data_IF_284396832464
#
_entry.id   IF_284396832464
#
_cell.length_a   1.000
_cell.length_b   1.000
_cell.length_c   1.000
_cell.angle_alpha   90.00
_cell.angle_beta   90.00
_cell.angle_gamma   90.00
#
_symmetry.space_group_name_H-M   'P 1'
#
loop_
_entity.id
_entity.type
_entity.pdbx_description
1 polymer ?
#
# COMPACT_ATOMS: atom_id res chain seq x y z
N UNK A 1 -21.61 13.34 -20.98
CA UNK A 1 -21.91 13.46 -19.51
C UNK A 1 -21.32 13.80 -18.33
N UNK A 2 -22.01 14.10 -17.45
CA UNK A 2 -21.80 15.34 -15.94
C UNK A 2 -21.79 14.36 -14.92
N UNK A 3 -21.27 14.30 -13.84
CA UNK A 3 -21.23 13.66 -12.27
C UNK A 3 -22.51 14.60 -11.97
N UNK A 4 -23.53 13.65 -11.17
CA UNK A 4 -24.49 13.81 -10.59
C UNK A 4 -24.29 14.07 -9.55
N UNK A 5 -23.61 12.99 -8.56
CA UNK A 5 -23.72 12.40 -7.16
C UNK A 5 -21.94 12.13 -6.99
N UNK A 6 -21.46 12.88 -5.62
CA UNK A 6 -20.20 11.69 -5.24
C UNK A 6 -20.95 10.98 -3.69
N UNK A 7 -20.97 10.18 -2.99
CA UNK A 7 -21.17 9.53 -2.29
C UNK A 7 -19.91 8.41 -1.64
N UNK A 8 -20.24 8.77 -0.04
CA UNK A 8 -19.50 7.45 0.32
C UNK A 8 -20.11 6.30 1.37
N UNK A 9 -19.69 5.05 1.42
CA UNK A 9 -20.08 4.22 1.74
C UNK A 9 -19.19 3.44 3.20
N UNK A 10 -19.27 2.90 4.05
CA UNK A 10 -18.32 2.62 5.17
C UNK A 10 -18.57 1.02 5.35
N UNK A 11 -17.90 0.21 4.75
CA UNK A 11 -17.73 -0.96 5.09
C UNK A 11 -17.36 -1.37 6.02
N UNK A 12 -17.87 -2.01 7.32
CA UNK A 12 -17.21 -2.36 8.34
C UNK A 12 -16.58 -4.21 8.18
N UNK A 13 -15.78 -5.05 7.97
CA UNK A 13 -16.00 -6.41 7.70
C UNK A 13 -14.65 -6.76 9.28
N UNK A 14 -15.37 -7.85 9.74
CA UNK A 14 -14.74 -8.27 11.03
C UNK A 14 -13.30 -9.08 10.78
N UNK A 15 -12.15 -8.64 11.28
CA UNK A 15 -11.55 -9.34 10.89
C UNK A 15 -11.02 -11.03 11.44
N UNK A 16 -11.37 -12.19 10.49
CA UNK A 16 -11.16 -13.29 11.59
C UNK A 16 -9.44 -13.48 11.53
N UNK A 17 -9.06 -13.20 12.62
CA UNK A 17 -7.59 -13.42 13.24
C UNK A 17 -7.56 -14.82 13.83
N UNK A 18 -6.77 -15.62 13.66
CA UNK A 18 -6.19 -16.70 14.81
C UNK A 18 -4.86 -15.92 15.33
N UNK A 19 -4.74 -15.75 16.48
CA UNK A 19 -3.09 -15.42 16.96
C UNK A 19 -3.44 -14.00 17.58
N UNK A 20 -1.95 -13.31 17.48
CA UNK A 20 -2.10 -11.77 18.04
C UNK A 20 -2.45 -10.77 17.41
N UNK A 21 -3.82 -10.30 18.27
CA UNK A 21 -4.35 -9.32 17.33
C UNK A 21 -3.59 -7.78 16.81
N UNK A 22 -3.48 -8.03 15.15
CA UNK A 22 -2.54 -6.91 15.07
C UNK A 22 -2.74 -5.37 15.79
N UNK A 23 -2.16 -4.87 16.32
CA UNK A 23 -1.65 -3.58 17.14
C UNK A 23 -1.77 -2.26 16.33
N UNK A 24 -2.62 -1.01 16.15
CA UNK A 24 -2.56 -0.02 15.47
C UNK A 24 -2.08 1.10 16.26
N UNK A 25 -1.68 1.91 16.87
CA UNK A 25 -1.89 2.69 17.45
C UNK A 25 -2.51 2.67 19.06
N UNK A 26 -1.57 1.88 19.58
CA UNK A 26 -2.00 0.81 21.15
C UNK A 26 -3.48 0.30 20.99
N UNK A 27 -4.03 -0.04 20.07
CA UNK A 27 -5.46 0.23 19.83
C UNK A 27 -5.69 -1.51 19.11
N UNK A 28 -6.15 -2.77 20.02
CA UNK A 28 -6.73 -3.84 18.90
C UNK A 28 -7.40 -3.36 17.26
N UNK A 29 -6.86 -4.23 16.14
CA UNK A 29 -7.50 -4.08 14.76
C UNK A 29 -8.00 -5.46 14.68
N UNK A 30 -9.62 -4.71 15.43
CA UNK A 30 -10.55 -5.96 15.16
C UNK A 30 -11.22 -6.44 14.04
N UNK A 31 -11.27 -5.10 13.17
CA UNK A 31 -11.62 -5.06 11.68
C UNK A 31 -10.79 -4.20 11.04
N UNK A 32 -11.61 -4.86 9.23
CA UNK A 32 -11.21 -3.36 8.29
C UNK A 32 -12.27 -2.36 7.71
N UNK A 33 -11.93 -1.44 8.30
CA UNK A 33 -12.80 -0.65 7.74
C UNK A 33 -12.30 -0.04 6.21
N UNK A 34 -13.06 -0.05 5.04
CA UNK A 34 -13.32 0.64 3.91
C UNK A 34 -14.37 1.69 3.82
N UNK A 35 -13.79 2.31 2.68
CA UNK A 35 -14.58 3.74 2.99
C UNK A 35 -14.61 3.55 0.96
N UNK A 36 -15.59 3.43 0.22
CA UNK A 36 -16.36 2.87 -0.91
C UNK A 36 -16.87 4.41 -1.31
N UNK A 37 -16.47 4.46 -2.38
CA UNK A 37 -16.67 5.86 -2.99
C UNK A 37 -17.33 5.55 -4.13
N UNK A 38 -18.77 6.17 -3.91
CA UNK A 38 -20.37 6.06 -5.48
C UNK A 38 -20.13 7.34 -6.40
N UNK A 39 -19.82 7.46 -7.48
CA UNK A 39 -19.76 8.62 -8.36
C UNK A 39 -21.21 8.47 -9.73
N UNK A 40 -22.13 9.07 -9.85
CA UNK A 40 -23.04 8.44 -10.38
C UNK A 40 -22.89 9.37 -11.73
N UNK A 41 -23.62 9.49 -12.77
CA UNK A 41 -23.38 10.31 -14.05
C UNK A 41 -25.25 10.54 -14.29
N UNK A 42 -25.13 11.89 -15.30
CA UNK A 42 -26.44 11.58 -15.89
C UNK A 42 -26.59 10.74 -16.89
N UNK A 43 -25.74 10.03 -17.59
CA UNK A 43 -25.79 8.95 -18.61
C UNK A 43 -26.28 7.65 -18.11
N UNK A 44 -26.13 7.74 -16.49
CA UNK A 44 -26.84 6.41 -15.85
C UNK A 44 -25.64 5.58 -15.60
N UNK A 45 -24.58 5.93 -15.96
CA UNK A 45 -22.95 5.28 -15.33
C UNK A 45 -22.17 5.41 -14.05
N UNK A 46 -22.31 4.24 -13.19
CA UNK A 46 -21.59 4.33 -11.69
C UNK A 46 -20.37 3.89 -11.54
N UNK A 47 -19.48 4.57 -11.23
CA UNK A 47 -18.14 4.52 -10.35
C UNK A 47 -18.46 4.42 -9.13
N UNK A 48 -17.30 3.23 -9.10
CA UNK A 48 -16.91 2.85 -7.59
C UNK A 48 -15.14 3.09 -7.58
N UNK A 49 -14.85 3.53 -6.56
CA UNK A 49 -13.71 3.85 -5.88
C UNK A 49 -13.46 3.52 -4.73
N UNK A 50 -12.37 3.13 -3.65
CA UNK A 50 -11.96 3.03 -2.56
C UNK A 50 -10.65 3.75 -2.19
N UNK A 51 -11.28 4.87 -0.95
CA UNK A 51 -10.55 5.81 -0.25
C UNK A 51 -9.71 4.90 0.96
N UNK A 52 -8.92 5.69 1.44
CA UNK A 52 -8.09 4.73 2.87
C UNK A 52 -8.49 5.32 3.74
N UNK A 53 -9.76 3.58 3.92
CA UNK A 53 -10.72 3.82 4.75
C UNK A 53 -10.35 3.16 6.27
N UNK A 54 -9.23 3.06 6.72
CA UNK A 54 -8.48 2.83 7.94
C UNK A 54 -9.03 3.57 9.17
N UNK A 55 -8.90 3.71 10.21
CA UNK A 55 -9.23 4.39 11.69
C UNK A 55 -9.19 6.13 11.18
N UNK A 56 -9.20 6.30 10.25
CA UNK A 56 -8.76 7.95 9.75
C UNK A 56 -10.19 7.84 8.75
N UNK A 57 -10.90 7.10 8.44
CA UNK A 57 -11.80 7.26 7.38
C UNK A 57 -12.91 8.38 8.23
N UNK A 58 -13.08 8.84 9.04
CA UNK A 58 -14.03 9.55 9.13
C UNK A 58 -13.39 11.40 8.74
N UNK A 59 -12.40 11.55 8.80
CA UNK A 59 -11.48 12.32 8.27
C UNK A 59 -11.70 12.29 6.82
N UNK A 60 -11.71 11.20 6.01
CA UNK A 60 -11.29 11.01 4.59
C UNK A 60 -12.64 10.91 4.48
N UNK A 61 -13.61 10.85 4.74
CA UNK A 61 -15.26 10.99 4.17
C UNK A 61 -15.53 12.31 4.65
N UNK A 62 -15.28 13.03 5.45
CA UNK A 62 -15.27 14.57 5.69
C UNK A 62 -14.76 15.19 4.64
N UNK A 63 -13.37 14.67 4.49
CA UNK A 63 -12.97 15.75 3.00
C UNK A 63 -13.78 15.32 1.48
N UNK A 64 -14.49 14.25 1.47
CA UNK A 64 -15.46 14.09 0.32
C UNK A 64 -15.88 14.38 0.52
N UNK A 65 -17.13 14.45 1.33
CA UNK A 65 -18.65 15.04 1.52
C UNK A 65 -18.55 16.74 1.44
N UNK A 66 -17.86 16.88 1.96
CA UNK A 66 -17.55 18.56 2.50
C UNK A 66 -16.42 19.67 1.35
N UNK A 67 -15.87 18.82 0.95
CA UNK A 67 -14.54 19.55 -0.31
C UNK A 67 -14.69 19.63 -1.62
N UNK A 68 -14.13 17.79 -1.61
CA UNK A 68 -13.89 17.59 -2.68
C UNK A 68 -14.97 17.02 -3.39
N UNK A 69 -16.13 15.57 -2.83
CA UNK A 69 -17.47 15.35 -3.70
C UNK A 69 -18.16 17.14 -4.75
N UNK A 70 -18.58 18.21 -3.86
CA UNK A 70 -19.11 19.20 -4.15
C UNK A 70 -18.42 19.63 -5.68
N UNK A 71 -17.14 19.79 -5.37
CA UNK A 71 -16.06 19.88 -6.64
C UNK A 71 -16.37 19.33 -7.84
N UNK A 72 -16.48 18.30 -7.85
CA UNK A 72 -16.92 17.46 -8.73
C UNK A 72 -18.06 16.81 -9.26
N UNK A 73 -19.12 17.40 -8.61
CA UNK A 73 -20.27 17.51 -9.08
C UNK A 73 -20.50 18.35 -10.47
N UNK A 74 -21.29 18.03 -11.43
CA UNK A 74 -21.08 19.13 -12.68
C UNK A 74 -20.73 19.02 -13.57
N UNK A 75 -19.23 18.43 -13.14
CA UNK A 75 -17.89 18.08 -14.17
C UNK A 75 -17.81 17.20 -15.05
N UNK A 76 -17.77 16.66 -16.00
CA UNK A 76 -17.56 15.56 -16.81
C UNK A 76 -16.02 14.75 -16.10
N UNK A 77 -16.79 13.76 -16.28
CA UNK A 77 -16.02 12.38 -15.43
C UNK A 77 -14.74 12.10 -16.49
N UNK A 78 -14.86 12.11 -17.49
CA UNK A 78 -13.66 11.81 -19.06
C UNK A 78 -12.73 13.12 -18.39
N UNK A 79 -12.51 14.19 -17.86
CA UNK A 79 -11.42 14.83 -17.61
C UNK A 79 -10.95 15.24 -16.21
N UNK A 80 -10.13 13.31 -16.41
CA UNK A 80 -10.02 12.74 -14.89
C UNK A 80 -8.63 13.63 -14.42
N UNK A 81 -7.45 13.90 -15.45
CA UNK A 81 -6.64 14.17 -15.17
C UNK A 81 -6.61 15.88 -14.76
N UNK A 82 -7.54 16.54 -15.36
CA UNK A 82 -7.63 17.87 -15.15
C UNK A 82 -8.60 17.78 -13.47
N UNK A 83 -9.16 17.70 -13.39
CA UNK A 83 -10.13 17.81 -12.35
C UNK A 83 -9.19 17.28 -11.44
N UNK A 84 -8.20 16.05 -11.17
CA UNK A 84 -7.33 15.63 -10.27
C UNK A 84 -6.17 16.96 -9.64
N UNK A 85 -5.62 17.43 -11.13
CA UNK A 85 -5.15 18.07 -10.71
C UNK A 85 -5.37 19.86 -10.41
N UNK A 86 -6.91 19.86 -10.79
CA UNK A 86 -7.59 21.48 -10.13
C UNK A 86 -7.56 20.99 -8.76
N UNK A 87 -7.89 19.76 -8.11
CA UNK A 87 -8.78 19.65 -6.93
C UNK A 87 -7.00 19.71 -6.42
N UNK A 88 -5.67 19.32 -6.68
CA UNK A 88 -4.49 19.15 -5.91
C UNK A 88 -3.78 20.80 -5.79
N UNK A 89 -4.22 21.92 -6.86
CA UNK A 89 -3.85 22.68 -7.04
C UNK A 89 -4.75 23.97 -6.10
N UNK A 90 -6.21 23.46 -6.03
CA UNK A 90 -7.29 24.44 -5.06
C UNK A 90 -6.64 23.82 -3.44
N UNK A 91 -6.16 22.19 -3.29
CA UNK A 91 -6.20 22.16 -1.81
C UNK A 91 -4.99 22.31 -1.56
N UNK A 92 -3.88 23.12 -2.31
CA UNK A 92 -2.21 22.76 -2.13
C UNK A 92 -1.69 23.00 -0.66
N UNK A 93 -2.57 23.60 -0.05
CA UNK A 93 -2.36 23.87 1.25
C UNK A 93 -2.50 23.69 2.44
N UNK A 94 -3.48 22.27 2.12
CA UNK A 94 -4.08 21.49 3.35
C UNK A 94 -4.82 19.83 2.83
N UNK A 95 -3.53 19.75 1.71
CA UNK A 95 -4.27 18.65 0.75
C UNK A 95 -3.35 17.42 0.10
N UNK A 96 -1.95 18.12 0.44
CA UNK A 96 -1.00 17.34 -0.14
C UNK A 96 -0.96 15.66 0.45
N UNK A 97 -1.60 15.35 1.54
CA UNK A 97 -1.03 14.29 2.29
C UNK A 97 -2.16 14.08 3.14
N UNK A 98 -2.37 12.63 3.58
CA UNK A 98 -3.02 11.92 4.31
C UNK A 98 -4.70 12.40 3.79
N UNK A 99 -5.82 12.15 5.01
CA UNK A 99 -7.02 12.31 4.07
C UNK A 99 -7.45 12.90 2.91
N UNK A 100 -7.43 14.19 3.01
CA UNK A 100 -7.10 14.76 1.66
C UNK A 100 -7.01 14.11 0.13
N UNK A 101 -5.73 13.87 0.62
CA UNK A 101 -5.15 12.86 -0.44
C UNK A 101 -5.77 11.60 -0.88
N UNK A 102 -6.20 10.65 0.16
CA UNK A 102 -6.57 9.65 0.15
C UNK A 102 -8.28 9.61 -0.56
N UNK A 103 -9.24 10.81 0.33
CA UNK A 103 -10.33 11.24 -0.86
C UNK A 103 -10.02 11.75 -2.23
N UNK A 104 -8.99 12.09 -2.61
CA UNK A 104 -9.43 12.34 -3.73
C UNK A 104 -9.06 11.44 -4.28
N UNK A 105 -8.22 10.10 -4.33
CA UNK A 105 -7.66 9.07 -4.61
C UNK A 105 -8.84 7.93 -4.28
N UNK A 106 -9.41 7.98 -3.76
CA UNK A 106 -11.41 7.49 -3.95
C UNK A 106 -12.18 7.95 -5.02
N UNK A 107 -12.09 8.98 -5.21
CA UNK A 107 -13.28 9.16 -6.22
C UNK A 107 -11.93 9.51 -7.71
N UNK A 108 -10.83 9.54 -8.21
CA UNK A 108 -10.05 9.60 -9.19
C UNK A 108 -10.21 7.90 -9.77
N UNK A 109 -9.93 6.88 -8.77
CA UNK A 109 -10.52 5.45 -9.18
C UNK A 109 -12.01 5.29 -9.78
N UNK A 110 -13.11 6.17 -8.90
CA UNK A 110 -14.33 5.70 -9.29
C UNK A 110 -14.44 6.30 -10.81
N UNK A 111 -13.58 7.55 -11.60
CA UNK A 111 -13.88 8.28 -12.85
C UNK A 111 -12.97 7.22 -13.31
N UNK A 112 -12.17 6.55 -13.37
CA UNK A 112 -11.11 5.31 -13.98
C UNK A 112 -12.48 4.12 -14.49
N UNK A 113 -12.93 3.74 -13.44
CA UNK A 113 -14.43 2.89 -12.93
C UNK A 113 -15.33 3.45 -14.56
N UNK A 114 -16.09 4.75 -14.39
CA UNK A 114 -16.65 5.19 -15.08
C UNK A 114 -16.31 5.24 -16.80
N UNK A 115 -14.60 5.70 -16.93
CA UNK A 115 -14.03 6.11 -18.14
C UNK A 115 -14.00 4.21 -18.73
N UNK A 116 -13.70 3.24 -18.10
CA UNK A 116 -13.61 1.71 -18.11
C UNK A 116 -14.92 1.52 -18.95
N UNK A 117 -16.24 1.42 -18.07
CA UNK A 117 -17.44 1.78 -18.55
C UNK A 117 -17.97 1.93 -19.41
N UNK A 118 -18.06 3.06 -20.09
CA UNK A 118 -18.21 3.74 -20.65
C UNK A 118 -17.71 3.37 -22.52
N UNK A 119 -16.43 3.26 -22.14
CA UNK A 119 -15.49 2.32 -22.84
C UNK A 119 -16.17 1.26 -23.79
N UNK A 120 -16.46 0.27 -22.55
CA UNK A 120 -16.90 -0.95 -22.44
C UNK A 120 -14.91 -1.65 -23.02
N UNK A 121 -14.51 -1.39 -21.93
CA UNK A 121 -12.74 -1.69 -21.65
C UNK A 121 -12.52 -1.97 -20.57
N UNK A 122 -11.61 -2.85 -20.15
CA UNK A 122 -11.30 -3.24 -18.96
C UNK A 122 -9.88 -1.83 -18.57
N UNK A 123 -9.97 -1.29 -17.11
CA UNK A 123 -9.14 -0.44 -17.12
C UNK A 123 -7.56 -0.68 -17.41
N UNK A 124 -6.84 -1.52 -17.87
CA UNK A 124 -5.52 -2.25 -18.09
C UNK A 124 -5.30 -1.27 -19.62
N UNK A 125 -6.55 -1.83 -20.17
CA UNK A 125 -6.45 -1.51 -21.71
C UNK A 125 -6.47 -0.11 -21.87
N UNK A 126 -6.82 0.75 -21.14
CA UNK A 126 -7.08 2.35 -20.95
C UNK A 126 -5.90 2.31 -20.47
N UNK A 127 -5.17 2.23 -19.93
CA UNK A 127 -4.14 2.48 -19.30
C UNK A 127 -2.01 1.93 -20.10
N UNK A 128 -2.80 1.80 -21.63
CA UNK A 128 -1.53 1.26 -22.45
C UNK A 128 -1.94 -0.17 -22.73
N UNK A 129 -2.39 -0.75 -21.86
CA UNK A 129 -2.65 -2.19 -22.33
C UNK A 129 -1.00 -3.21 -21.79
N UNK A 130 -1.49 -4.61 -21.86
CA UNK A 130 -0.11 -5.17 -21.61
C UNK A 130 -0.76 -6.84 -22.34
N UNK A 131 0.56 -7.08 -22.71
CA UNK A 131 0.27 -8.74 -23.45
C UNK A 131 0.28 -9.80 -22.20
N UNK A 132 0.58 -9.53 -21.50
CA UNK A 132 0.46 -10.42 -20.13
C UNK A 132 -0.81 -10.64 -19.98
N UNK A 133 -1.47 -11.89 -19.68
CA UNK A 133 -2.55 -12.08 -19.16
C UNK A 133 -2.70 -12.35 -17.37
N UNK A 134 -1.70 -12.64 -17.24
CA UNK A 134 -1.60 -12.90 -15.56
C UNK A 134 -0.64 -11.87 -15.00
N UNK A 135 -0.18 -11.87 -13.57
CA UNK A 135 0.90 -11.12 -12.37
C UNK A 135 0.69 -11.89 -11.53
N UNK A 136 2.07 -12.23 -11.31
CA UNK A 136 2.78 -13.02 -9.95
C UNK A 136 2.00 -12.03 -8.71
N UNK A 137 1.21 -12.80 -7.62
CA UNK A 137 1.13 -12.51 -6.73
C UNK A 137 1.94 -13.08 -5.83
N UNK A 138 2.08 -12.11 -4.16
CA UNK A 138 3.09 -12.88 -3.08
C UNK A 138 1.95 -12.77 -2.40
N UNK A 139 2.15 -13.84 -0.96
CA UNK A 139 1.22 -13.38 0.04
C UNK A 139 1.66 -12.48 1.20
N UNK A 140 0.95 -11.53 1.71
CA UNK A 140 1.62 -10.19 2.24
C UNK A 140 0.94 -11.10 3.81
N UNK A 141 1.83 -11.72 4.48
CA UNK A 141 1.15 -12.18 5.75
C UNK A 141 1.58 -11.27 6.14
N UNK A 142 0.47 -11.49 7.79
CA UNK A 142 0.11 -10.30 8.85
C UNK A 142 1.86 -10.65 10.01
N UNK A 143 1.46 -9.74 10.76
CA UNK A 143 2.55 -10.12 12.26
C UNK A 143 1.46 -10.78 13.28
N UNK A 144 1.87 -12.06 13.70
CA UNK A 144 1.01 -12.88 14.37
C UNK A 144 2.16 -12.87 15.66
N UNK A 145 3.17 -13.03 15.93
CA UNK A 145 4.41 -12.76 16.83
C UNK A 145 4.46 -14.08 17.50
N UNK A 146 4.19 -15.22 16.96
CA UNK A 146 4.24 -16.73 17.75
C UNK A 146 4.70 -17.34 16.02
N UNK A 147 5.56 -18.23 16.70
CA UNK A 147 6.33 -19.21 15.82
C UNK A 147 5.22 -20.23 15.01
N UNK A 148 4.25 -20.45 15.87
CA UNK A 148 3.27 -21.58 15.57
C UNK A 148 2.26 -21.00 14.66
N UNK A 149 1.84 -19.60 14.66
CA UNK A 149 0.96 -19.17 14.05
C UNK A 149 1.41 -18.81 12.37
N UNK A 150 2.68 -18.09 12.57
CA UNK A 150 4.08 -18.14 11.24
C UNK A 150 3.83 -19.34 10.21
N UNK A 151 4.08 -20.28 11.16
CA UNK A 151 3.94 -21.49 10.08
C UNK A 151 2.86 -22.08 9.82
N UNK A 152 1.87 -22.32 10.35
CA UNK A 152 0.54 -22.52 9.64
C UNK A 152 -0.03 -21.82 8.79
N UNK A 153 0.06 -20.21 8.90
CA UNK A 153 -0.53 -19.49 8.26
C UNK A 153 0.81 -19.24 6.37
N UNK A 154 2.24 -19.50 6.90
CA UNK A 154 2.77 -20.10 5.87
C UNK A 154 1.95 -21.09 4.71
N UNK A 155 2.12 -22.07 5.47
CA UNK A 155 1.45 -23.33 4.86
C UNK A 155 0.37 -23.00 4.35
N UNK A 156 -0.66 -22.53 4.89
CA UNK A 156 -1.75 -22.28 4.11
C UNK A 156 -1.97 -21.14 2.94
N UNK A 157 -0.86 -20.22 3.04
CA UNK A 157 -0.53 -19.37 1.29
C UNK A 157 0.10 -20.00 0.93
N UNK A 158 0.84 -21.16 1.37
CA UNK A 158 1.19 -22.06 -0.01
C UNK A 158 0.47 -22.80 -0.61
N UNK A 159 -0.57 -23.51 0.01
CA UNK A 159 -1.40 -24.76 -0.18
C UNK A 159 -2.40 -23.44 -1.17
N UNK A 160 -2.70 -22.38 -0.95
CA UNK A 160 -3.16 -21.33 -1.84
C UNK A 160 -2.61 -20.99 -3.16
N UNK A 161 -1.27 -21.45 -3.49
CA UNK A 161 -0.68 -21.29 -4.29
C UNK A 161 0.24 -20.47 -4.78
N UNK A 162 0.17 -19.44 -3.13
CA UNK A 162 1.41 -18.66 -3.81
C UNK A 162 2.91 -18.87 -3.40
N UNK A 163 3.89 -18.21 -4.44
CA UNK A 163 5.00 -18.98 -4.41
C UNK A 163 5.95 -17.82 -3.78
N UNK A 164 5.82 -16.97 -3.28
CA UNK A 164 6.27 -15.72 -2.80
C UNK A 164 5.84 -15.36 -1.16
N UNK A 165 6.19 -14.97 -0.42
CA UNK A 165 5.55 -14.93 0.86
C UNK A 165 6.49 -13.22 1.56
N UNK A 166 5.75 -12.01 2.22
CA UNK A 166 6.26 -11.23 3.18
C UNK A 166 5.77 -11.50 4.83
N UNK A 167 6.89 -11.48 5.25
CA UNK A 167 6.70 -11.18 6.31
C UNK A 167 6.55 -10.05 7.05
N UNK A 168 6.13 -9.51 8.30
CA UNK A 168 5.41 -8.54 9.18
C UNK A 168 6.62 -8.85 10.05
N UNK A 169 7.13 -10.05 10.20
CA UNK A 169 8.01 -10.45 11.96
C UNK A 169 9.11 -9.56 12.20
N UNK A 170 9.50 -9.41 13.12
CA UNK A 170 10.29 -8.42 13.63
C UNK A 170 11.74 -9.70 13.95
N UNK A 171 11.40 -10.96 14.75
CA UNK A 171 12.06 -11.40 15.63
C UNK A 171 12.34 -12.89 14.98
N UNK A 172 13.57 -13.63 15.12
CA UNK A 172 14.48 -14.84 14.43
C UNK A 172 13.41 -15.76 14.42
N UNK A 173 13.01 -16.60 15.87
CA UNK A 173 11.99 -17.48 15.46
C UNK A 173 10.99 -17.37 14.75
N UNK A 174 10.51 -16.42 14.54
CA UNK A 174 9.18 -16.55 14.09
C UNK A 174 9.24 -16.56 12.48
N UNK A 175 10.41 -15.72 11.99
CA UNK A 175 11.21 -15.92 10.57
C UNK A 175 11.62 -17.39 10.13
N UNK A 176 11.83 -18.01 11.06
CA UNK A 176 12.42 -19.46 10.92
C UNK A 176 11.44 -19.90 10.40
N UNK A 177 10.51 -20.22 11.19
CA UNK A 177 9.50 -20.50 11.46
C UNK A 177 8.62 -20.46 10.08
N UNK A 178 8.47 -19.44 9.34
CA UNK A 178 8.12 -19.24 7.78
C UNK A 178 8.87 -20.18 7.10
N UNK A 179 9.91 -20.01 7.30
CA UNK A 179 11.41 -20.73 6.15
C UNK A 179 11.09 -21.94 6.37
N UNK A 180 10.84 -22.73 7.72
CA UNK A 180 10.87 -23.98 7.66
C UNK A 180 9.47 -24.54 6.62
N UNK A 181 8.77 -24.38 7.39
CA UNK A 181 6.97 -24.21 6.08
C UNK A 181 7.54 -24.27 4.99
N UNK A 182 8.45 -23.22 4.50
CA UNK A 182 8.06 -22.58 3.45
C UNK A 182 9.41 -23.12 2.37
N UNK A 183 10.18 -24.12 3.13
CA UNK A 183 11.01 -24.93 2.05
C UNK A 183 12.20 -23.62 1.59
N UNK A 184 13.10 -24.34 1.20
CA UNK A 184 14.83 -23.35 1.16
C UNK A 184 14.17 -22.54 -0.55
N UNK A 185 13.26 -23.38 -1.23
CA UNK A 185 12.96 -22.82 -2.63
C UNK A 185 12.01 -22.00 -2.72
N UNK A 186 11.31 -21.05 -1.81
CA UNK A 186 10.45 -19.98 -1.77
C UNK A 186 11.09 -18.55 -1.34
N UNK A 187 11.10 -17.56 -1.78
CA UNK A 187 11.43 -16.67 -1.69
C UNK A 187 10.79 -15.91 -0.47
N UNK A 188 11.74 -15.34 0.38
CA UNK A 188 10.59 -14.72 1.71
C UNK A 188 11.29 -13.34 1.95
N UNK A 189 10.50 -12.81 2.05
CA UNK A 189 10.48 -11.21 1.92
C UNK A 189 10.42 -10.63 3.67
N UNK A 190 10.99 -9.73 4.36
CA UNK A 190 10.74 -9.29 5.37
C UNK A 190 10.40 -7.50 5.66
N UNK A 191 9.17 -7.13 6.39
CA UNK A 191 8.65 -5.83 5.89
C UNK A 191 8.68 -5.52 7.90
N UNK A 192 9.62 -4.75 8.43
CA UNK A 192 9.63 -4.73 9.59
C UNK A 192 8.75 -3.31 10.09
N UNK A 193 7.56 -2.39 8.86
CA UNK A 193 7.37 -1.16 8.89
C UNK A 193 8.00 -0.31 10.30
N UNK A 194 8.86 0.00 9.60
CA UNK A 194 9.84 1.04 10.32
C UNK A 194 10.11 1.00 12.58
N UNK A 195 9.77 -0.08 12.64
CA UNK A 195 9.87 -0.38 14.31
C UNK A 195 11.06 -0.23 14.81
N UNK A 196 12.46 0.23 14.13
CA UNK A 196 13.89 0.57 14.17
C UNK A 196 13.47 1.87 14.39
N UNK A 197 13.49 2.08 16.03
CA UNK A 197 14.01 3.80 16.85
C UNK A 197 15.84 3.74 16.41
N UNK A 198 15.87 4.28 14.93
CA UNK A 198 17.27 4.87 15.09
C UNK A 198 18.44 4.06 14.04
N UNK A 199 19.43 4.90 14.21
CA UNK A 199 20.36 4.34 12.84
C UNK A 199 21.12 2.90 12.92
N UNK A 200 20.89 2.23 14.30
CA UNK A 200 21.39 0.79 14.95
C UNK A 200 20.69 -0.49 13.98
N UNK A 201 20.29 -0.48 12.78
CA UNK A 201 20.22 -1.21 12.22
C UNK A 201 21.20 -1.68 11.05
N UNK A 202 22.73 -1.90 12.57
CA UNK A 202 23.39 -3.22 11.58
C UNK A 202 23.51 -4.33 12.31
N UNK A 203 22.86 -4.65 13.68
CA UNK A 203 22.49 -5.98 14.38
C UNK A 203 21.36 -6.69 13.91
N UNK A 204 20.34 -6.52 12.82
CA UNK A 204 19.81 -7.25 11.78
C UNK A 204 20.37 -8.48 10.48
N UNK A 205 21.22 -6.80 10.03
CA UNK A 205 21.85 -7.77 8.59
C UNK A 205 23.05 -8.58 8.65
N UNK A 206 23.61 -9.02 9.95
CA UNK A 206 24.69 -10.07 10.44
C UNK A 206 23.90 -11.14 10.93
N UNK A 207 23.02 -11.67 11.22
CA UNK A 207 22.20 -12.38 11.89
C UNK A 207 21.54 -13.20 11.10
N UNK A 208 20.67 -12.70 9.82
CA UNK A 208 20.30 -13.42 8.71
C UNK A 208 21.91 -13.32 7.71
N UNK A 209 22.49 -13.91 7.84
CA UNK A 209 23.47 -14.64 7.04
C UNK A 209 22.36 -16.07 6.37
N UNK A 210 22.91 -15.91 4.89
CA UNK A 210 22.54 -17.36 4.28
C UNK A 210 23.05 -18.37 4.63
N UNK A 211 22.48 -19.43 5.51
CA UNK A 211 22.98 -20.94 5.31
C UNK A 211 22.67 -21.45 3.90
N UNK A 212 24.29 -21.60 3.37
CA UNK A 212 24.24 -22.21 2.58
C UNK A 212 24.42 -21.00 0.60
N UNK A 213 24.94 -21.25 0.28
CA UNK A 213 25.36 -20.70 -1.47
C UNK A 213 24.53 -20.53 -2.27
N UNK A 214 23.48 -21.41 -2.05
CA UNK A 214 22.36 -21.09 -3.14
C UNK A 214 20.60 -21.01 -2.35
N UNK A 215 20.80 -20.27 -1.93
CA UNK A 215 19.56 -19.33 -1.24
C UNK A 215 19.52 -17.56 -2.33
N UNK A 216 18.14 -17.70 -2.93
CA UNK A 216 17.86 -16.57 -3.07
C UNK A 216 17.80 -15.10 -2.28
N UNK A 217 17.85 -14.08 -2.58
CA UNK A 217 18.21 -12.99 -1.12
C UNK A 217 16.82 -12.87 -1.07
N UNK A 218 16.75 -12.48 0.57
CA UNK A 218 15.28 -11.91 1.24
C UNK A 218 15.78 -10.62 0.96
N UNK A 219 14.72 -10.38 0.40
CA UNK A 219 14.58 -8.68 -0.41
C UNK A 219 14.19 -7.95 1.15
N UNK A 220 14.43 -6.96 1.49
CA UNK A 220 14.09 -6.22 2.87
C UNK A 220 13.55 -4.48 2.20
N UNK A 221 12.43 -4.66 2.22
CA UNK A 221 11.73 -3.26 1.64
C UNK A 221 11.21 -2.07 2.33
N UNK A 222 11.58 -1.90 3.27
CA UNK A 222 11.52 -0.83 3.94
C UNK A 222 12.44 0.28 3.44
N UNK A 223 12.17 1.38 3.10
CA UNK A 223 12.51 2.75 3.45
C UNK A 223 12.26 2.96 4.78
N UNK A 224 13.87 4.08 5.00
CA UNK A 224 13.75 5.08 6.22
C UNK A 224 12.58 6.22 6.72
N UNK A 225 12.11 5.99 7.67
CA UNK A 225 10.64 7.12 7.55
C UNK A 225 11.40 8.48 6.79
N UNK A 226 10.29 9.08 6.31
CA UNK A 226 10.70 10.33 5.71
C UNK A 226 11.61 11.70 6.73
N UNK A 227 12.69 12.15 6.17
CA UNK A 227 13.37 13.06 6.92
C UNK A 227 12.79 14.41 7.70
N UNK A 228 12.80 14.39 8.74
CA UNK A 228 12.54 15.61 9.28
C UNK A 228 13.68 16.21 9.26
N UNK A 229 13.35 17.33 8.21
CA UNK A 229 14.40 18.26 7.70
C UNK A 229 14.57 19.32 9.53
N UNK A 230 15.58 18.58 10.11
CA UNK A 230 16.28 19.70 10.94
C UNK A 230 17.25 20.93 10.18
N UNK A 231 16.62 21.75 10.55
CA UNK A 231 16.99 23.22 9.88
C UNK A 231 18.71 23.41 9.83
N UNK A 232 18.83 23.96 8.56
CA UNK A 232 19.61 24.10 7.24
C UNK A 232 21.21 25.01 8.72
N UNK A 233 22.59 23.97 8.80
CA UNK A 233 23.38 24.07 8.98
C UNK A 233 24.41 23.41 8.20
N UNK A 234 25.44 24.48 7.10
CA UNK A 234 26.40 23.55 6.28
C UNK A 234 26.93 22.39 7.30
N UNK A 235 27.50 21.55 6.36
CA UNK A 235 28.19 20.49 6.82
C UNK A 235 28.60 19.49 5.81
N UNK A 236 29.51 19.51 5.05
CA UNK A 236 29.96 18.48 3.71
C UNK A 236 30.65 17.36 4.50
N UNK A 237 30.01 16.30 4.39
CA UNK A 237 30.45 14.76 4.37
C UNK A 237 30.48 13.45 3.74
N UNK A 238 31.03 13.67 2.28
CA UNK A 238 31.00 12.83 1.44
C UNK A 238 30.57 11.15 2.26
N UNK A 239 29.64 10.28 1.66
CA UNK A 239 29.30 9.27 1.95
C UNK A 239 30.14 8.21 0.88
N UNK A 240 30.89 7.69 1.79
CA UNK A 240 31.14 5.90 1.27
C UNK A 240 30.42 5.10 1.21
N UNK A 241 29.59 4.80 0.00
CA UNK A 241 28.86 3.47 -0.50
C UNK A 241 30.44 2.33 -0.40
N UNK A 242 30.24 1.94 0.97
CA UNK A 242 30.22 -0.20 0.90
C UNK A 242 29.15 -0.46 0.07
N UNK A 243 30.12 -1.28 -0.95
CA UNK A 243 29.13 -2.37 -1.93
C UNK A 243 28.45 -3.21 -0.82
N UNK A 244 27.71 -3.35 -1.34
CA UNK A 244 26.45 -4.68 -0.45
C UNK A 244 25.79 -5.07 -1.75
N UNK A 245 25.57 -6.84 -1.93
CA UNK A 245 24.94 -6.96 -3.26
C UNK A 245 23.38 -7.14 -2.91
N UNK A 246 22.80 -6.67 -1.84
CA UNK A 246 21.55 -6.87 -1.88
C UNK A 246 20.55 -6.17 -2.34
N UNK A 247 19.73 -6.12 -3.33
CA UNK A 247 18.96 -4.83 -4.06
C UNK A 247 18.26 -3.91 -3.51
N UNK A 248 18.31 -3.31 -3.23
CA UNK A 248 17.36 -2.01 -2.70
C UNK A 248 16.56 -1.21 -3.55
N UNK A 249 15.14 -1.64 -3.52
CA UNK A 249 14.73 -0.84 -4.88
C UNK A 249 14.05 0.45 -3.51
N UNK A 250 14.91 1.99 -4.40
CA UNK A 250 14.33 2.82 -4.84
C UNK A 250 14.49 3.46 -6.20
N UNK A 251 13.59 4.33 -6.30
CA UNK A 251 13.06 4.36 -8.07
C UNK A 251 14.65 5.24 -8.86
N UNK A 252 14.94 5.05 -9.76
CA UNK A 252 16.18 6.20 -10.38
C UNK A 252 14.70 7.23 -10.87
N UNK A 253 15.48 8.11 -10.42
CA UNK A 253 14.76 9.96 -11.03
C UNK A 253 15.38 9.39 -12.69
N UNK A 254 15.00 9.59 -13.80
CA UNK A 254 15.73 9.41 -14.77
C UNK A 254 15.61 11.66 -15.22
N UNK A 255 16.98 11.59 -15.54
CA UNK A 255 17.45 13.01 -15.77
C UNK A 255 17.85 13.02 -17.64
N UNK A 256 17.69 13.51 -18.27
CA UNK A 256 18.07 14.04 -19.49
C UNK A 256 17.07 13.16 -20.01
#
# INVERSE_FOLDING_TARGET
MKITRVETMVLNLPMLIDGATPMLGGRARTSIDMLLVRVDTDAGITGWGEAFGHRIFHATRAAIDTLLGPMFVGRDPSQILALHDEAQRVLHGVGRSGATIYALSGIDIALWDIAGKAAGLPLYRLLGGSARADLPAYASLLRYGTADAVDRYTTQALGRGYRYIKLHEITVPEIKAARDAAGAGVPIMVDTNCTSTGWRSRCGRRRISPASPKSAPAVISTPPPERTTAPSGNFAARSRRARSPTPSRASPRSAA
#
